data_IF_974940664189
#
_entry.id   IF_974940664189
#
_cell.length_a   1.000
_cell.length_b   1.000
_cell.length_c   1.000
_cell.angle_alpha   90.00
_cell.angle_beta   90.00
_cell.angle_gamma   90.00
#
_symmetry.space_group_name_H-M   'P 1'
#
loop_
_entity.id
_entity.type
_entity.pdbx_description
1 polymer ?
#
# COMPACT_ATOMS: atom_id res chain seq x y z
N UNK A 1 -1.22 48.94 -18.22
CA UNK A 1 -1.21 48.66 -16.96
C UNK A 1 -0.64 47.34 -16.39
N UNK A 2 -0.64 47.97 -15.04
CA UNK A 2 0.75 47.26 -14.22
C UNK A 2 -0.36 46.40 -13.86
N UNK A 3 -0.25 44.95 -14.11
CA UNK A 3 -0.37 43.76 -13.43
C UNK A 3 0.70 43.38 -11.61
N UNK A 4 -0.02 43.24 -10.79
CA UNK A 4 0.31 42.91 -9.74
C UNK A 4 1.56 41.85 -9.30
N UNK A 5 2.93 41.78 -9.70
CA UNK A 5 3.34 40.68 -8.82
C UNK A 5 3.18 39.71 -8.30
N UNK A 6 3.56 38.34 -8.83
CA UNK A 6 3.09 37.33 -7.76
C UNK A 6 4.48 36.96 -6.82
N UNK A 7 4.22 37.55 -5.66
CA UNK A 7 5.38 37.41 -4.76
C UNK A 7 4.96 36.21 -3.63
N UNK A 8 5.88 35.40 -3.48
CA UNK A 8 6.00 34.50 -2.31
C UNK A 8 5.28 32.97 -2.09
N UNK A 9 5.36 32.51 -2.58
CA UNK A 9 5.56 30.53 -2.48
C UNK A 9 6.16 30.39 -0.76
N UNK A 10 6.22 30.80 -0.12
CA UNK A 10 6.16 30.37 1.48
C UNK A 10 4.66 29.33 2.07
N UNK A 11 4.95 28.46 2.46
CA UNK A 11 4.64 27.82 2.82
C UNK A 11 3.23 28.19 3.72
N UNK A 12 2.20 28.58 2.95
CA UNK A 12 0.73 29.24 3.96
C UNK A 12 0.58 29.12 5.62
N UNK A 13 0.97 28.16 6.29
CA UNK A 13 0.73 27.54 7.27
C UNK A 13 1.09 28.71 8.70
N UNK A 14 1.67 29.75 8.36
CA UNK A 14 2.35 31.17 9.33
C UNK A 14 0.94 32.35 8.63
N UNK A 15 0.19 32.35 7.77
CA UNK A 15 -0.24 33.87 7.28
C UNK A 15 -1.04 34.13 7.90
N UNK A 16 -1.87 33.33 9.63
CA UNK A 16 -2.41 33.70 10.26
C UNK A 16 -1.74 34.14 12.19
N UNK A 17 -0.71 33.52 11.71
CA UNK A 17 0.16 34.20 13.31
C UNK A 17 0.26 35.42 13.17
N UNK A 18 0.72 36.12 11.91
CA UNK A 18 1.31 37.20 11.55
C UNK A 18 0.19 38.59 11.31
N UNK A 19 -1.05 38.05 11.50
CA UNK A 19 -2.49 39.18 11.42
C UNK A 19 -3.02 39.18 12.85
N UNK A 20 -2.69 40.73 12.74
CA UNK A 20 -3.50 41.73 13.76
C UNK A 20 -4.39 41.72 14.29
N UNK A 21 -5.30 41.72 13.36
CA UNK A 21 -7.08 42.16 13.01
C UNK A 21 -7.62 40.61 13.80
N UNK A 22 -7.67 39.86 15.04
CA UNK A 22 -8.66 39.20 15.25
C UNK A 22 -9.86 38.53 14.15
N UNK A 23 -10.30 39.29 13.82
CA UNK A 23 -11.46 39.09 12.84
C UNK A 23 -10.86 38.25 11.33
N UNK A 24 -9.96 39.08 11.04
CA UNK A 24 -9.56 38.22 9.38
C UNK A 24 -8.57 37.11 10.03
N UNK A 25 -7.47 36.86 11.24
CA UNK A 25 -6.96 35.87 11.79
C UNK A 25 -8.23 34.42 11.54
N UNK A 26 -9.23 35.17 12.37
CA UNK A 26 -10.57 34.19 12.81
C UNK A 26 -10.83 33.43 11.55
N UNK A 27 -11.55 34.30 9.56
CA UNK A 27 -11.63 34.18 9.08
C UNK A 27 -10.51 32.90 8.00
N UNK A 28 -9.11 33.32 8.56
CA UNK A 28 -7.90 32.48 8.18
C UNK A 28 -7.92 31.03 8.63
N UNK A 29 -8.23 31.20 9.73
CA UNK A 29 -7.98 29.57 10.55
C UNK A 29 -9.04 28.54 9.81
N UNK A 30 -10.69 29.09 10.16
CA UNK A 30 -11.53 28.98 9.01
C UNK A 30 -11.27 28.34 8.18
N UNK A 31 -10.80 29.00 6.95
CA UNK A 31 -10.51 28.76 5.85
C UNK A 31 -9.83 27.17 5.55
N UNK A 32 -8.39 27.21 6.71
CA UNK A 32 -7.61 26.04 6.64
C UNK A 32 -8.20 24.66 7.13
N UNK A 33 -8.75 25.35 8.43
CA UNK A 33 -9.67 24.25 9.22
C UNK A 33 -10.20 23.02 8.17
N UNK A 34 -11.19 24.40 7.13
CA UNK A 34 -12.11 23.28 6.23
C UNK A 34 -11.59 23.02 5.27
N UNK A 35 -10.49 23.65 4.64
CA UNK A 35 -9.05 22.62 3.89
C UNK A 35 -8.69 21.48 4.61
N UNK A 36 -8.40 21.68 5.36
CA UNK A 36 -7.59 20.48 6.44
C UNK A 36 -9.29 19.13 6.48
N UNK A 37 -10.16 19.58 6.98
CA UNK A 37 -11.02 18.81 7.11
C UNK A 37 -11.31 17.79 5.71
N UNK A 38 -11.52 18.88 4.37
CA UNK A 38 -11.77 17.89 3.43
C UNK A 38 -10.94 17.13 3.38
N UNK A 39 -9.53 17.63 2.97
CA UNK A 39 -8.28 16.86 2.56
C UNK A 39 -8.55 15.56 3.11
N UNK A 40 -8.28 15.99 5.05
CA UNK A 40 -8.52 14.57 5.54
C UNK A 40 -9.73 13.58 5.29
N UNK A 41 -10.90 14.04 4.85
CA UNK A 41 -12.14 13.13 4.38
C UNK A 41 -11.93 12.40 3.23
N UNK A 42 -11.12 13.36 2.24
CA UNK A 42 -10.90 12.97 0.89
C UNK A 42 -9.63 11.24 1.71
N UNK A 43 -8.81 11.86 2.01
CA UNK A 43 -7.78 10.59 2.46
C UNK A 43 -8.54 9.42 3.20
N UNK A 44 -8.85 9.77 4.23
CA UNK A 44 -9.61 8.47 4.74
C UNK A 44 -10.50 7.86 3.81
N UNK A 45 -11.46 8.29 2.66
CA UNK A 45 -11.99 7.85 1.99
C UNK A 45 -11.02 6.57 1.08
N UNK A 46 -9.66 7.36 0.70
CA UNK A 46 -8.97 6.73 -0.25
C UNK A 46 -8.19 5.44 0.46
N UNK A 47 -7.89 6.04 1.41
CA UNK A 47 -6.95 4.97 2.16
C UNK A 47 -8.13 3.42 2.75
N UNK A 48 -9.37 3.76 3.25
CA UNK A 48 -10.42 2.71 3.37
C UNK A 48 -10.04 1.68 1.55
N UNK A 49 -10.86 2.74 0.55
CA UNK A 49 -10.23 2.23 -0.69
C UNK A 49 -9.18 1.54 -0.81
N UNK A 50 -8.15 2.17 -0.62
CA UNK A 50 -6.94 0.85 -0.66
C UNK A 50 -6.71 -0.30 0.34
N UNK A 51 -7.19 -0.19 1.60
CA UNK A 51 -6.99 -0.76 2.22
C UNK A 51 -8.50 -2.09 2.12
N UNK A 52 -9.38 -1.68 1.54
CA UNK A 52 -10.32 -3.03 0.82
C UNK A 52 -9.61 -3.89 -0.06
N UNK A 53 -8.93 -3.00 -0.72
CA UNK A 53 -8.02 -3.26 -2.14
C UNK A 53 -6.83 -4.65 -2.07
N UNK A 54 -6.27 -4.42 -0.78
CA UNK A 54 -5.09 -4.93 -0.16
C UNK A 54 -5.72 -6.23 0.47
N UNK A 55 -6.49 -5.57 1.61
CA UNK A 55 -6.90 -7.24 1.93
C UNK A 55 -7.57 -8.06 0.94
N UNK A 56 -8.52 -7.82 0.19
CA UNK A 56 -8.78 -8.90 -1.13
C UNK A 56 -7.50 -9.59 -1.37
N UNK A 57 -6.47 -8.54 -1.85
CA UNK A 57 -5.13 -9.07 -2.91
C UNK A 57 -4.06 -9.87 -1.65
N UNK A 58 -4.34 -9.32 -0.48
CA UNK A 58 -3.57 -9.98 0.59
C UNK A 58 -3.87 -11.34 0.57
N UNK A 59 -5.23 -11.62 0.78
CA UNK A 59 -5.64 -13.44 1.00
C UNK A 59 -5.08 -14.02 -0.02
N UNK A 60 -4.77 -13.87 -1.31
CA UNK A 60 -3.21 -14.94 -2.07
C UNK A 60 -1.68 -14.68 -2.13
N UNK A 61 -1.43 -13.39 -1.63
CA UNK A 61 -0.36 -12.89 -1.64
C UNK A 61 0.79 -13.76 -0.80
N UNK A 62 0.33 -14.16 0.19
CA UNK A 62 1.35 -14.74 1.36
C UNK A 62 0.90 -16.25 1.49
N UNK A 63 0.55 -16.72 1.15
CA UNK A 63 -0.22 -18.01 0.82
C UNK A 63 0.87 -18.98 0.16
N UNK A 64 1.68 -19.50 0.99
CA UNK A 64 2.60 -20.61 -0.11
C UNK A 64 1.76 -21.73 -0.80
N UNK A 65 1.85 -21.60 -1.86
CA UNK A 65 1.31 -23.14 -2.88
C UNK A 65 1.33 -23.83 -2.53
N UNK A 66 0.05 -24.76 -2.43
CA UNK A 66 -0.19 -26.14 -1.75
C UNK A 66 0.72 -26.94 -2.92
N UNK A 67 1.30 -28.11 -3.27
CA UNK A 67 1.72 -29.12 -3.92
C UNK A 67 0.55 -29.54 -4.80
N UNK A 68 -0.58 -29.59 -4.34
CA UNK A 68 -1.98 -29.67 -5.56
C UNK A 68 -2.35 -28.45 -6.22
N UNK A 69 -1.53 -27.01 -5.95
CA UNK A 69 -2.29 -26.25 -6.61
C UNK A 69 -1.26 -25.80 -7.60
N UNK A 70 -0.20 -26.16 -8.17
CA UNK A 70 1.04 -25.76 -8.97
C UNK A 70 0.09 -26.72 -10.29
N UNK A 71 -0.24 -26.23 -11.09
CA UNK A 71 -0.54 -26.72 -12.45
C UNK A 71 0.60 -27.75 -13.28
N UNK A 72 0.51 -29.14 -13.27
CA UNK A 72 1.64 -29.30 -14.07
C UNK A 72 1.95 -29.62 -15.69
N UNK A 73 0.74 -28.12 -16.29
CA UNK A 73 1.03 -27.68 -17.56
C UNK A 73 2.04 -27.51 -18.54
N UNK A 74 3.59 -27.74 -17.64
CA UNK A 74 4.47 -27.74 -18.93
C UNK A 74 5.57 -28.79 -18.13
N UNK A 75 4.94 -30.09 -18.39
CA UNK A 75 6.23 -30.90 -19.20
C UNK A 75 6.49 -30.45 -20.10
N UNK A 76 7.69 -30.02 -20.03
CA UNK A 76 8.89 -29.85 -20.78
C UNK A 76 9.01 -30.72 -21.59
N UNK A 77 8.08 -31.20 -22.68
CA UNK A 77 8.19 -32.77 -23.30
C UNK A 77 9.17 -32.66 -24.13
N UNK A 78 10.05 -32.95 -23.81
CA UNK A 78 11.51 -32.63 -25.22
C UNK A 78 12.74 -33.36 -24.53
N UNK A 79 12.97 -33.11 -23.62
CA UNK A 79 14.35 -33.82 -22.49
C UNK A 79 13.70 -35.60 -22.70
N UNK A 80 14.77 -36.54 -22.87
CA UNK A 80 14.32 -38.18 -22.67
C UNK A 80 14.02 -38.37 -20.86
N UNK A 81 14.85 -37.18 -20.10
CA UNK A 81 15.04 -37.24 -18.81
C UNK A 81 12.97 -36.65 -18.18
N UNK A 82 12.75 -36.53 -18.76
CA UNK A 82 11.45 -35.41 -18.38
C UNK A 82 11.87 -33.87 -17.85
N UNK A 83 11.31 -32.89 -17.65
CA UNK A 83 11.21 -31.71 -17.06
C UNK A 83 11.78 -31.85 -15.45
N UNK A 84 12.25 -30.36 -14.34
CA UNK A 84 11.83 -30.76 -13.45
C UNK A 84 10.60 -30.13 -12.56
N UNK A 85 10.29 -31.21 -11.91
CA UNK A 85 9.12 -31.57 -10.59
C UNK A 85 9.00 -30.05 -9.88
N UNK A 86 7.94 -28.98 -10.17
CA UNK A 86 7.61 -27.71 -9.63
C UNK A 86 7.22 -28.35 -7.88
N UNK A 87 6.50 -29.40 -8.08
CA UNK A 87 5.44 -30.28 -7.20
C UNK A 87 6.25 -31.23 -5.91
N UNK A 88 7.11 -31.54 -6.44
CA UNK A 88 8.26 -32.31 -5.96
C UNK A 88 9.11 -32.15 -4.87
N UNK A 89 9.65 -30.76 -5.46
CA UNK A 89 10.27 -29.37 -4.45
C UNK A 89 9.22 -29.21 -3.59
N UNK A 90 8.36 -28.53 -3.99
CA UNK A 90 7.41 -27.92 -2.95
C UNK A 90 6.98 -28.86 -1.85
N UNK A 91 6.92 -30.21 -1.94
CA UNK A 91 6.59 -30.93 -1.51
C UNK A 91 7.51 -30.86 -0.42
N UNK A 92 8.63 -31.91 -0.87
CA UNK A 92 10.00 -31.68 0.13
C UNK A 92 10.13 -30.60 0.75
N UNK A 93 10.50 -29.75 0.17
CA UNK A 93 10.44 -28.44 1.36
C UNK A 93 9.39 -28.27 2.13
N UNK A 94 8.24 -28.23 2.47
CA UNK A 94 7.23 -28.33 3.69
C UNK A 94 7.75 -29.48 4.29
N UNK A 95 7.71 -30.77 3.97
CA UNK A 95 8.03 -31.60 4.75
C UNK A 95 9.56 -30.97 5.47
N UNK A 96 10.55 -30.89 5.18
CA UNK A 96 11.68 -30.03 5.59
C UNK A 96 11.24 -29.05 6.53
N UNK A 97 10.03 -28.13 6.32
CA UNK A 97 10.03 -27.07 7.10
C UNK A 97 9.32 -27.92 8.48
N UNK A 98 8.57 -28.62 8.13
CA UNK A 98 7.63 -29.10 9.25
C UNK A 98 8.57 -29.90 10.27
N UNK A 99 9.52 -30.53 9.76
CA UNK A 99 10.66 -31.40 10.77
C UNK A 99 11.63 -30.75 11.65
N UNK A 100 11.82 -29.55 10.89
CA UNK A 100 12.84 -28.06 11.20
C UNK A 100 11.98 -27.99 12.37
N UNK A 101 10.45 -27.30 12.39
CA UNK A 101 9.99 -26.65 13.71
C UNK A 101 9.16 -27.57 14.71
N UNK A 102 9.27 -29.00 14.16
CA UNK A 102 9.09 -30.16 15.43
C UNK A 102 10.17 -30.24 15.67
N UNK A 103 11.10 -30.24 15.38
CA UNK A 103 12.73 -30.55 16.16
C UNK A 103 13.29 -29.50 17.22
N UNK A 104 12.74 -28.47 17.13
CA UNK A 104 12.79 -27.09 18.04
C UNK A 104 12.11 -27.31 19.57
N UNK A 105 10.53 -28.08 19.73
CA UNK A 105 9.84 -28.21 20.84
C UNK A 105 10.98 -29.54 21.79
#
# INVERSE_FOLDING_TARGET
>A
GSSPSTTDSKPRLDEWTEVQDPSERRKIQNKLAQRRFREKTREQKEEAGREMENQQRAGNAYASPEPGDIDQSRELSGLPWGGISMKHIVETGKIKEQNSQRSSQ
#
